data_IF_398044483836
#
_entry.id   IF_398044483836
#
_cell.length_a   1.000
_cell.length_b   1.000
_cell.length_c   1.000
_cell.angle_alpha   90.00
_cell.angle_beta   90.00
_cell.angle_gamma   90.00
#
_symmetry.space_group_name_H-M   'P 1'
#
loop_
_entity.id
_entity.type
_entity.pdbx_description
1 polymer ?
#
# COMPACT_ATOMS: atom_id res chain seq x y z
N UNK A 1 -35.32 12.44 31.50
CA UNK A 1 -36.34 12.19 30.03
C UNK A 1 -35.26 13.03 29.12
N UNK A 2 -34.54 12.79 28.10
CA UNK A 2 -33.91 13.57 27.22
C UNK A 2 -33.39 12.67 26.22
N UNK A 3 -34.20 13.44 24.69
CA UNK A 3 -33.91 12.74 23.45
C UNK A 3 -32.63 11.85 22.72
N UNK A 4 -33.08 11.21 22.14
CA UNK A 4 -32.51 10.80 20.79
C UNK A 4 -31.54 11.13 20.71
N UNK A 5 -30.59 10.47 19.27
CA UNK A 5 -29.21 11.01 18.48
C UNK A 5 -29.17 9.89 17.63
N UNK A 6 -29.74 9.09 16.56
CA UNK A 6 -29.64 8.21 15.65
C UNK A 6 -28.59 9.06 14.84
N UNK A 7 -27.51 8.39 14.64
CA UNK A 7 -26.47 9.08 13.73
C UNK A 7 -26.52 7.79 12.82
N UNK A 8 -26.99 8.35 11.00
CA UNK A 8 -27.34 7.16 10.06
C UNK A 8 -26.26 7.88 8.97
N UNK A 9 -25.15 6.68 9.12
CA UNK A 9 -24.04 6.40 8.27
C UNK A 9 -25.11 6.34 6.44
N UNK A 10 -24.45 7.11 6.07
CA UNK A 10 -24.57 7.59 4.99
C UNK A 10 -23.38 6.87 4.02
N UNK A 11 -23.39 5.58 3.61
CA UNK A 11 -22.78 5.30 2.74
C UNK A 11 -22.88 5.38 1.29
N UNK A 12 -22.10 6.33 0.89
CA UNK A 12 -22.06 6.96 -0.64
C UNK A 12 -21.49 6.19 -1.60
N UNK A 13 -22.60 5.05 -2.13
CA UNK A 13 -21.63 4.49 -2.89
C UNK A 13 -22.00 4.87 -4.34
N UNK A 14 -20.83 5.80 -4.61
CA UNK A 14 -20.74 5.93 -6.14
C UNK A 14 -20.61 5.05 -7.46
N UNK A 15 -21.93 4.69 -7.78
CA UNK A 15 -22.13 4.25 -8.93
C UNK A 15 -21.74 5.29 -10.25
N UNK A 16 -20.13 4.81 -10.61
CA UNK A 16 -20.04 5.60 -12.10
C UNK A 16 -20.53 4.47 -13.22
N UNK A 17 -21.44 5.03 -13.61
CA UNK A 17 -22.24 4.82 -14.89
C UNK A 17 -21.02 4.97 -16.20
N UNK A 18 -20.06 3.88 -16.18
CA UNK A 18 -19.16 3.41 -17.10
C UNK A 18 -19.52 3.49 -18.91
N UNK A 19 -20.33 4.71 -19.34
CA UNK A 19 -20.28 4.73 -20.70
C UNK A 19 -18.83 4.33 -21.53
N UNK A 20 -19.15 2.93 -22.29
CA UNK A 20 -17.97 2.09 -22.84
C UNK A 20 -18.09 2.93 -24.49
N UNK A 21 -17.17 4.13 -24.26
CA UNK A 21 -16.68 4.82 -25.60
C UNK A 21 -15.66 4.20 -25.72
N UNK A 22 -15.35 3.10 -26.75
CA UNK A 22 -13.95 3.27 -27.54
C UNK A 22 -13.51 4.37 -27.91
N UNK A 23 -12.72 4.80 -27.14
CA UNK A 23 -11.50 6.26 -27.21
C UNK A 23 -10.55 5.15 -28.35
N UNK A 24 -10.12 5.71 -29.29
CA UNK A 24 -9.03 5.13 -29.73
C UNK A 24 -7.82 5.95 -29.21
N UNK A 25 -7.63 5.13 -28.70
CA UNK A 25 -6.20 5.98 -28.34
C UNK A 25 -5.30 6.29 -28.65
N UNK A 26 -4.69 7.72 -28.31
CA UNK A 26 -3.64 8.11 -29.47
C UNK A 26 -2.72 7.27 -29.64
N UNK A 27 -1.95 7.12 -30.72
CA UNK A 27 -0.62 6.26 -30.66
C UNK A 27 0.57 6.48 -30.02
N UNK A 28 0.07 7.87 -29.38
CA UNK A 28 1.33 8.56 -28.97
C UNK A 28 1.30 8.65 -27.02
N UNK A 29 0.01 8.19 -26.74
CA UNK A 29 -0.30 8.29 -25.33
C UNK A 29 0.22 7.27 -24.36
N UNK A 30 1.49 7.76 -23.90
CA UNK A 30 2.37 6.48 -22.73
C UNK A 30 1.21 6.47 -22.12
N UNK A 31 1.16 5.00 -22.11
CA UNK A 31 -0.14 3.89 -21.30
C UNK A 31 0.60 3.78 -20.04
N UNK A 32 1.04 4.70 -19.05
CA UNK A 32 0.57 4.60 -17.23
C UNK A 32 -0.33 3.62 -16.61
N UNK A 33 0.03 2.83 -16.01
CA UNK A 33 -1.42 1.77 -15.83
C UNK A 33 -2.21 1.31 -16.66
N UNK A 34 -2.06 1.02 -17.46
CA UNK A 34 -3.27 0.18 -18.63
C UNK A 34 -3.28 -1.10 -18.29
N UNK A 35 -4.18 -0.99 -17.28
CA UNK A 35 -4.52 -2.79 -16.47
C UNK A 35 -4.29 -4.14 -17.16
N UNK A 36 -4.60 -3.66 -18.61
CA UNK A 36 -4.05 -4.99 -19.83
C UNK A 36 -3.00 -4.93 -19.79
N UNK A 37 -2.05 -4.30 -19.59
CA UNK A 37 -0.40 -4.38 -19.89
C UNK A 37 0.53 -4.47 -18.38
N UNK A 38 0.17 -3.67 -17.63
CA UNK A 38 0.18 -4.02 -16.23
C UNK A 38 0.67 -5.13 -15.74
N UNK A 39 1.87 -5.29 -15.29
CA UNK A 39 2.32 -6.96 -14.57
C UNK A 39 1.47 -7.11 -13.15
N UNK A 40 0.53 -7.73 -12.66
CA UNK A 40 0.03 -7.90 -11.43
C UNK A 40 1.01 -8.96 -10.60
N UNK A 41 0.94 -8.63 -9.62
CA UNK A 41 2.06 -9.42 -8.55
C UNK A 41 1.27 -9.52 -6.99
N UNK A 42 1.32 -10.43 -6.67
CA UNK A 42 0.89 -10.88 -5.37
C UNK A 42 2.45 -10.47 -4.57
N UNK A 43 2.54 -9.43 -3.26
CA UNK A 43 4.15 -9.39 -2.35
C UNK A 43 3.02 -9.86 -0.83
N UNK A 44 4.21 -10.22 -0.40
CA UNK A 44 4.54 -10.58 1.35
C UNK A 44 5.78 -9.47 1.45
N UNK A 45 5.37 -8.59 2.22
CA UNK A 45 6.62 -8.23 3.38
C UNK A 45 6.33 -8.22 4.60
N UNK A 46 7.45 -8.23 5.12
CA UNK A 46 8.14 -8.58 6.44
C UNK A 46 9.11 -7.24 6.65
N UNK A 47 8.96 -6.78 7.71
CA UNK A 47 9.55 -5.22 7.82
C UNK A 47 9.52 -5.65 10.03
N UNK A 48 11.46 -5.26 10.54
CA UNK A 48 11.03 -4.64 11.46
C UNK A 48 10.97 -3.30 11.28
N UNK A 49 10.38 -2.71 12.70
CA UNK A 49 10.15 -1.35 12.37
C UNK A 49 10.72 -0.28 13.88
N UNK A 50 11.13 1.00 13.60
CA UNK A 50 11.27 1.75 14.96
C UNK A 50 10.52 2.67 14.90
N UNK A 51 9.19 2.79 16.17
CA UNK A 51 8.41 3.97 15.97
C UNK A 51 8.65 4.63 17.68
N UNK A 52 8.66 5.89 17.69
CA UNK A 52 8.16 6.93 18.62
C UNK A 52 6.91 7.98 18.50
N UNK A 53 6.37 8.11 19.86
CA UNK A 53 5.72 9.21 20.23
C UNK A 53 6.45 10.40 19.16
N UNK A 54 5.50 11.62 18.75
CA UNK A 54 6.23 12.93 18.50
C UNK A 54 6.88 13.81 19.38
N UNK A 55 6.50 13.74 20.80
CA UNK A 55 6.88 14.23 21.91
C UNK A 55 7.90 13.33 23.01
N UNK A 56 8.29 12.39 22.04
CA UNK A 56 9.28 11.22 23.02
C UNK A 56 10.60 11.06 22.05
N UNK A 57 11.90 11.21 23.15
CA UNK A 57 13.14 11.07 22.05
C UNK A 57 13.23 9.74 21.97
N UNK A 58 12.54 8.91 22.63
CA UNK A 58 13.70 7.51 22.25
C UNK A 58 12.77 6.47 21.21
N UNK A 59 13.45 5.47 20.50
CA UNK A 59 12.80 4.78 19.55
C UNK A 59 12.17 3.35 20.24
N UNK A 60 11.30 2.53 19.96
CA UNK A 60 10.84 1.26 20.64
C UNK A 60 10.93 0.87 19.28
N UNK A 61 10.66 -0.93 19.40
CA UNK A 61 10.97 -1.65 18.31
C UNK A 61 10.03 -2.25 17.80
N UNK A 62 9.43 -2.87 16.56
CA UNK A 62 8.19 -3.44 16.37
C UNK A 62 8.61 -4.19 15.24
N UNK A 63 7.36 -5.18 14.60
CA UNK A 63 7.25 -5.54 13.57
C UNK A 63 6.14 -5.25 12.44
N UNK A 64 6.76 -5.49 11.32
CA UNK A 64 5.05 -5.10 10.15
C UNK A 64 4.82 -6.08 9.27
N UNK A 65 3.98 -7.01 9.01
CA UNK A 65 3.74 -7.67 8.46
C UNK A 65 2.56 -7.49 7.78
N UNK A 66 2.97 -7.14 5.63
CA UNK A 66 2.09 -7.07 5.31
C UNK A 66 1.82 -7.84 3.88
N UNK A 67 0.29 -7.98 3.08
CA UNK A 67 -0.14 -8.92 2.41
C UNK A 67 -0.49 -8.08 1.20
N UNK A 68 0.01 -8.08 0.14
CA UNK A 68 0.22 -5.98 -0.77
C UNK A 68 -0.54 -6.99 -2.23
N UNK A 69 -1.15 -7.12 -2.95
CA UNK A 69 -1.07 -6.88 -4.43
C UNK A 69 -0.23 -5.52 -5.21
N UNK A 70 0.08 -5.39 -6.12
CA UNK A 70 1.38 -4.94 -6.98
C UNK A 70 0.67 -4.46 -8.27
N UNK A 71 0.66 -3.53 -8.69
CA UNK A 71 0.41 -3.42 -10.74
C UNK A 71 1.49 -2.38 -11.08
N UNK A 72 2.42 -3.31 -11.78
CA UNK A 72 3.82 -2.80 -12.28
C UNK A 72 3.44 -2.53 -13.77
N UNK A 73 3.47 -1.36 -14.16
CA UNK A 73 3.65 -1.07 -15.67
C UNK A 73 5.33 -0.47 -15.86
N UNK A 74 5.70 -0.59 -17.17
CA UNK A 74 7.09 -0.46 -17.29
C UNK A 74 7.23 -0.65 -18.91
N UNK A 75 8.24 1.20 -18.95
CA UNK A 75 8.27 1.29 -20.33
C UNK A 75 10.04 1.63 -20.39
N UNK A 76 10.86 0.86 -21.38
CA UNK A 76 12.33 0.64 -20.93
C UNK A 76 12.61 0.46 -19.70
N UNK A 77 13.83 0.86 -19.46
CA UNK A 77 13.91 0.70 -17.90
C UNK A 77 13.41 1.43 -17.20
N UNK A 78 12.74 2.18 -17.42
CA UNK A 78 11.65 2.60 -16.03
C UNK A 78 10.57 2.22 -15.95
N UNK A 79 9.97 1.71 -14.33
CA UNK A 79 9.00 1.17 -14.05
C UNK A 79 8.26 1.83 -12.93
N UNK A 80 6.81 2.05 -13.04
CA UNK A 80 6.00 2.17 -11.95
C UNK A 80 4.56 1.24 -11.50
N UNK A 81 4.90 1.17 -9.88
CA UNK A 81 4.74 0.04 -9.29
C UNK A 81 3.47 0.64 -8.64
N UNK A 82 1.99 0.40 -8.33
CA UNK A 82 1.20 0.70 -7.21
C UNK A 82 1.09 -0.44 -6.41
N UNK A 83 1.61 -0.39 -5.26
CA UNK A 83 0.83 -1.43 -3.85
C UNK A 83 -0.30 -1.28 -3.44
N UNK A 84 -1.00 -1.90 -3.00
CA UNK A 84 -2.10 -1.96 -2.38
C UNK A 84 -2.46 -3.14 -1.49
N UNK A 85 -2.74 -2.81 -0.30
CA UNK A 85 -3.43 -3.99 0.67
C UNK A 85 -3.09 -3.93 2.32
N UNK A 86 -3.69 -4.98 3.01
CA UNK A 86 -3.47 -4.95 4.21
C UNK A 86 -2.15 -5.06 4.74
N UNK A 87 -2.04 -4.59 6.26
CA UNK A 87 -0.38 -4.73 6.67
C UNK A 87 -1.25 -4.76 8.10
N UNK A 88 0.01 -5.37 8.75
CA UNK A 88 -0.49 -5.74 10.20
C UNK A 88 0.99 -5.56 10.74
N UNK A 89 0.88 -4.47 12.20
CA UNK A 89 2.01 -4.25 12.97
C UNK A 89 1.65 -4.49 14.18
N UNK A 90 2.91 -4.94 15.13
CA UNK A 90 3.00 -5.22 16.19
C UNK A 90 4.35 -3.95 16.97
N UNK A 91 3.44 -3.50 17.44
CA UNK A 91 4.32 -2.47 17.86
C UNK A 91 5.23 -2.79 19.40
N UNK A 92 4.33 -3.11 20.46
CA UNK A 92 4.84 -3.74 21.65
C UNK A 92 3.98 -4.61 21.85
N UNK A 93 4.11 -5.29 22.61
CA UNK A 93 3.60 -7.32 23.43
C UNK A 93 2.33 -6.65 23.62
N UNK A 94 1.45 -5.78 23.92
CA UNK A 94 0.12 -4.95 24.01
C UNK A 94 -0.10 -3.93 22.93
N UNK A 95 0.85 -3.94 21.96
CA UNK A 95 0.29 -2.86 20.72
C UNK A 95 -0.07 -3.11 19.72
N UNK A 96 -1.04 -3.95 18.89
CA UNK A 96 -1.29 -3.70 17.47
C UNK A 96 -1.52 -2.63 16.78
N UNK A 97 -1.50 -2.53 15.58
CA UNK A 97 -2.31 -1.84 14.32
C UNK A 97 -2.80 -2.66 12.95
N UNK A 98 -3.82 -2.80 12.94
CA UNK A 98 -3.97 -2.98 11.21
C UNK A 98 -4.66 -1.88 10.62
N UNK A 99 -4.00 -1.89 9.70
CA UNK A 99 -3.82 -0.81 8.33
C UNK A 99 -4.50 -1.80 6.97
N UNK A 100 -5.89 -0.51 6.76
CA UNK A 100 -7.13 -1.36 5.52
C UNK A 100 -7.40 -0.16 5.12
N UNK A 101 -6.93 -0.09 3.78
CA UNK A 101 -6.03 -0.53 2.66
C UNK A 101 -4.59 0.56 3.24
N UNK A 102 -3.08 0.04 3.03
CA UNK A 102 -2.16 0.80 2.48
C UNK A 102 -1.95 0.70 1.38
N UNK A 103 -1.94 2.42 0.76
CA UNK A 103 -1.47 2.29 -1.23
C UNK A 103 -0.50 2.69 -0.84
N UNK A 104 0.75 2.30 -1.72
CA UNK A 104 1.56 3.02 -1.72
C UNK A 104 2.34 3.14 -3.67
N UNK A 105 2.76 4.37 -4.08
CA UNK A 105 3.34 4.58 -5.46
C UNK A 105 4.97 4.61 -5.32
N UNK A 106 5.65 3.17 -6.31
CA UNK A 106 6.88 3.25 -6.46
C UNK A 106 7.07 4.14 -7.97
N UNK A 107 7.97 4.63 -8.53
CA UNK A 107 8.86 5.09 -9.22
C UNK A 107 9.92 4.38 -9.52
N UNK A 108 10.74 3.89 -10.58
CA UNK A 108 12.25 3.18 -10.37
C UNK A 108 12.45 3.02 -11.87
N UNK A 109 14.00 2.49 -11.59
CA UNK A 109 14.76 2.15 -12.56
C UNK A 109 15.43 0.43 -12.87
N UNK A 110 15.30 -0.03 -13.75
CA UNK A 110 15.54 -1.57 -13.96
C UNK A 110 16.73 -1.87 -14.33
N UNK A 111 17.90 -1.99 -13.86
CA UNK A 111 19.14 -2.46 -14.98
C UNK A 111 19.41 -3.97 -14.80
N UNK A 112 18.84 -4.48 -16.00
CA UNK A 112 18.78 -5.96 -15.85
C UNK A 112 17.83 -6.40 -14.99
N UNK A 113 18.40 -7.61 -14.18
CA UNK A 113 17.48 -8.81 -13.10
C UNK A 113 17.89 -6.92 -11.79
N UNK A 114 18.36 -6.08 -11.46
CA UNK A 114 18.69 -5.29 -10.27
C UNK A 114 17.48 -4.07 -10.82
N UNK A 115 16.93 -3.83 -9.77
CA UNK A 115 15.86 -2.69 -9.73
C UNK A 115 16.00 -1.85 -8.33
N UNK A 116 15.71 -0.14 -8.42
CA UNK A 116 16.27 0.68 -7.87
C UNK A 116 14.98 1.26 -7.94
N UNK A 117 14.33 1.72 -6.54
CA UNK A 117 12.62 2.27 -6.63
C UNK A 117 12.78 2.86 -5.69
N UNK A 118 12.06 4.35 -5.69
CA UNK A 118 11.55 5.60 -4.77
C UNK A 118 9.83 5.06 -4.65
N UNK A 119 9.58 5.82 -3.86
CA UNK A 119 8.21 5.83 -3.76
C UNK A 119 7.58 6.38 -2.62
N UNK A 120 6.05 6.83 -2.64
CA UNK A 120 5.64 7.76 -1.38
C UNK A 120 4.18 6.78 -1.33
N UNK A 121 3.76 6.65 0.02
CA UNK A 121 2.54 6.09 -0.16
C UNK A 121 1.50 6.88 1.27
N UNK A 122 0.38 6.12 1.20
CA UNK A 122 -0.93 6.96 2.18
C UNK A 122 -1.32 5.47 3.01
N UNK A 123 -1.33 5.42 4.04
CA UNK A 123 -2.56 4.32 4.86
C UNK A 123 -3.63 5.32 5.15
N UNK A 124 -4.26 4.25 5.00
CA UNK A 124 -5.89 5.72 4.75
C UNK A 124 -6.70 5.41 5.79
N UNK A 125 -6.68 4.34 6.43
CA UNK A 125 -7.39 3.96 7.90
C UNK A 125 -6.35 2.75 8.42
N UNK A 126 -6.14 3.04 9.13
CA UNK A 126 -5.59 1.66 10.64
C UNK A 126 -6.23 1.59 12.07
N UNK A 127 -6.66 1.00 12.31
CA UNK A 127 -7.45 0.55 13.52
C UNK A 127 -6.07 0.24 14.50
N UNK A 128 -6.03 0.77 15.90
CA UNK A 128 -4.47 0.42 16.38
C UNK A 128 -4.82 0.57 18.06
N UNK A 129 -4.98 -0.68 17.99
CA UNK A 129 -5.01 -0.83 19.67
C UNK A 129 -3.34 -0.46 20.62
N UNK A 130 -3.36 0.48 21.33
CA UNK A 130 -1.94 0.85 21.75
C UNK A 130 -2.10 1.08 23.44
N UNK A 131 -1.48 -0.15 24.13
CA UNK A 131 -1.83 -0.12 25.63
C UNK A 131 -3.25 0.22 25.86
N UNK A 132 -4.13 -1.16 25.31
CA UNK A 132 -5.45 -1.20 26.02
C UNK A 132 -6.35 -0.44 25.43
N UNK A 133 -5.60 0.82 24.57
CA UNK A 133 -6.92 2.36 24.55
C UNK A 133 -7.10 1.56 22.51
N UNK A 134 -8.22 1.61 22.22
CA UNK A 134 -8.48 2.01 21.15
C UNK A 134 -8.35 3.70 20.42
N UNK A 135 -7.56 3.43 19.26
CA UNK A 135 -7.46 4.44 18.32
C UNK A 135 -7.25 4.27 16.82
N UNK A 136 -7.76 5.64 16.08
CA UNK A 136 -8.04 5.49 14.41
C UNK A 136 -6.74 6.70 14.09
N UNK A 137 -6.49 5.87 12.80
CA UNK A 137 -5.80 6.55 12.04
C UNK A 137 -5.87 7.22 10.63
N UNK A 138 -6.51 7.91 9.83
CA UNK A 138 -6.13 8.68 8.42
C UNK A 138 -5.17 9.39 8.05
N UNK A 139 -5.21 8.96 6.84
CA UNK A 139 -4.22 9.56 5.95
C UNK A 139 -2.84 9.56 6.79
N UNK A 140 -1.84 8.39 7.22
CA UNK A 140 -0.72 8.31 7.46
C UNK A 140 0.34 8.13 6.05
N UNK A 141 1.27 9.66 5.84
CA UNK A 141 2.07 9.76 4.90
C UNK A 141 3.71 9.10 4.89
N UNK A 142 3.91 8.17 3.49
CA UNK A 142 4.71 7.28 3.80
C UNK A 142 5.80 7.31 2.97
N UNK A 143 7.02 7.68 2.73
CA UNK A 143 7.82 7.39 2.21
C UNK A 143 9.11 6.52 1.55
N UNK A 144 9.26 5.84 0.96
CA UNK A 144 9.93 4.82 0.77
C UNK A 144 11.13 4.75 -0.70
N UNK A 145 12.09 4.16 0.42
CA UNK A 145 13.30 3.97 -1.08
C UNK A 145 13.83 1.96 -1.02
N UNK A 146 13.72 1.50 -2.17
CA UNK A 146 14.16 0.36 -2.35
C UNK A 146 14.92 -0.47 -3.30
N UNK A 147 15.57 -1.64 -3.15
CA UNK A 147 16.29 -2.22 -4.34
C UNK A 147 15.33 -3.61 -4.39
N UNK A 148 15.38 -4.15 -5.55
CA UNK A 148 15.23 -5.20 -5.55
C UNK A 148 15.88 -6.27 -6.90
N UNK A 149 15.78 -7.86 -6.65
CA UNK A 149 16.70 -8.15 -7.77
C UNK A 149 15.47 -9.29 -8.23
N UNK A 150 15.03 -9.14 -9.76
CA UNK A 150 13.52 -10.03 -10.14
C UNK A 150 14.71 -11.31 -10.77
N UNK A 151 14.18 -12.50 -10.85
CA UNK A 151 14.22 -13.65 -11.12
C UNK A 151 13.06 -14.09 -12.06
N UNK A 152 13.05 -14.30 -13.10
CA UNK A 152 11.75 -14.62 -13.48
C UNK A 152 10.54 -14.33 -13.16
N UNK A 153 9.75 -14.75 -13.06
CA UNK A 153 8.39 -14.80 -12.26
C UNK A 153 8.42 -13.90 -10.27
N UNK A 154 9.51 -14.12 -9.98
CA UNK A 154 9.53 -13.83 -8.60
C UNK A 154 10.47 -12.65 -8.72
N UNK A 155 10.47 -11.84 -7.43
CA UNK A 155 10.94 -10.81 -7.23
C UNK A 155 11.40 -10.43 -5.88
N UNK A 156 13.05 -10.20 -5.22
CA UNK A 156 13.08 -10.11 -4.26
C UNK A 156 13.76 -9.11 -3.88
N UNK A 157 12.85 -7.97 -3.02
CA UNK A 157 13.53 -6.64 -2.50
C UNK A 157 13.59 -5.87 -0.99
N UNK A 158 14.55 -5.70 -0.71
CA UNK A 158 14.78 -5.03 -0.03
C UNK A 158 14.22 -3.27 0.49
N UNK A 159 13.15 -2.49 1.40
CA UNK A 159 12.93 -1.35 1.49
C UNK A 159 13.88 -0.87 2.37
N UNK A 160 13.74 0.42 2.85
CA UNK A 160 13.61 2.03 3.80
C UNK A 160 12.25 2.36 4.08
N UNK A 161 11.60 2.62 4.76
CA UNK A 161 10.72 3.74 4.66
C UNK A 161 10.75 4.43 5.94
N UNK A 162 9.84 5.44 5.72
CA UNK A 162 9.43 6.35 6.95
C UNK A 162 8.07 6.65 6.88
N UNK A 163 7.24 6.52 7.97
CA UNK A 163 5.48 6.93 8.20
C UNK A 163 5.74 8.21 9.08
N UNK A 164 4.65 8.79 8.58
CA UNK A 164 3.78 9.69 9.95
C UNK A 164 2.52 8.89 10.31
N UNK A 165 2.33 8.46 11.42
CA UNK A 165 1.10 8.48 11.68
C UNK A 165 0.38 9.33 12.24
N UNK A 166 -0.57 10.36 11.93
CA UNK A 166 -1.52 10.70 12.11
C UNK A 166 -2.55 10.08 13.16
N UNK A 167 -3.07 10.30 14.54
CA UNK A 167 -3.51 9.91 15.14
C UNK A 167 -4.76 11.22 15.25
N UNK A 168 -6.26 10.78 15.52
CA UNK A 168 -7.27 11.89 15.75
C UNK A 168 -7.34 11.61 17.48
N UNK A 169 -6.88 10.58 17.65
CA UNK A 169 -6.52 10.22 19.31
C UNK A 169 -5.25 9.73 19.98
N UNK A 170 -4.76 10.97 21.06
CA UNK A 170 -3.59 10.72 21.61
C UNK A 170 -2.68 11.51 20.22
N UNK A 171 -1.18 10.77 20.72
CA UNK A 171 -0.02 11.50 20.35
C UNK A 171 -0.05 10.85 19.26
N UNK A 172 0.66 11.73 18.25
CA UNK A 172 1.42 10.86 16.26
C UNK A 172 2.61 10.34 17.07
N UNK A 173 2.53 10.11 16.05
CA UNK A 173 3.85 8.81 16.15
C UNK A 173 5.01 9.00 14.23
N UNK A 174 6.20 8.67 14.58
CA UNK A 174 6.97 8.76 13.55
C UNK A 174 7.57 7.28 14.12
N UNK A 175 6.87 6.40 12.31
CA UNK A 175 7.44 5.17 12.06
C UNK A 175 8.68 5.21 11.64
N UNK A 176 9.84 4.47 11.39
CA UNK A 176 11.24 3.88 10.41
C UNK A 176 10.98 2.48 10.05
N UNK A 177 11.44 1.81 9.58
CA UNK A 177 11.48 0.24 8.92
C UNK A 177 11.69 0.02 8.05
N UNK A 178 12.77 -1.50 8.11
CA UNK A 178 13.79 -1.97 7.31
C UNK A 178 12.61 -3.31 6.66
N UNK A 179 12.42 -3.66 5.70
CA UNK A 179 11.80 -4.35 4.98
C UNK A 179 12.10 -5.24 4.12
N UNK A 180 12.52 -6.97 4.21
CA UNK A 180 12.41 -7.37 3.18
C UNK A 180 10.55 -7.89 2.35
N UNK A 181 10.84 -7.98 1.20
CA UNK A 181 9.81 -8.19 0.30
C UNK A 181 9.44 -9.51 -0.90
N UNK A 182 8.98 -10.42 -0.95
CA UNK A 182 8.67 -11.25 -1.89
C UNK A 182 7.47 -10.32 -2.91
N UNK A 183 7.93 -10.69 -3.38
CA UNK A 183 7.06 -10.24 -5.05
C UNK A 183 6.99 -11.55 -6.27
N UNK A 184 5.49 -12.22 -6.63
CA UNK A 184 5.43 -13.15 -7.33
C UNK A 184 4.09 -12.78 -8.28
N UNK A 185 5.03 -13.03 -9.69
CA UNK A 185 3.55 -12.29 -10.74
C UNK A 185 3.03 -13.72 -11.00
N UNK A 186 1.48 -13.02 -11.09
CA UNK A 186 -0.10 -13.67 -11.25
C UNK A 186 0.15 -13.00 -12.13
N UNK A 187 -1.32 -14.38 -12.52
CA UNK A 187 -1.96 -14.33 -13.67
C UNK A 187 -2.93 -13.01 -13.70
N UNK A 188 -3.23 -12.53 -14.83
CA UNK A 188 -4.28 -11.19 -14.66
C UNK A 188 -5.53 -11.48 -14.17
N UNK A 189 -6.35 -10.88 -13.27
CA UNK A 189 -7.96 -11.36 -13.40
C UNK A 189 -8.71 -11.42 -14.10
N UNK A 190 -9.70 -12.37 -14.71
CA UNK A 190 -9.87 -12.62 -16.14
C UNK A 190 -11.00 -11.00 -16.22
N UNK A 191 -11.56 -10.61 -17.08
CA UNK A 191 -12.34 -9.78 -17.25
C UNK A 191 -13.83 -10.19 -16.51
N UNK A 192 -14.61 -9.22 -15.60
CA UNK A 192 -16.03 -9.75 -15.53
C UNK A 192 -16.54 -10.00 -16.27
N UNK A 193 -16.92 -9.45 -17.08
CA UNK A 193 -17.33 -9.51 -18.60
C UNK A 193 -16.84 -10.23 -19.59
N UNK A 194 -15.86 -11.31 -19.44
CA UNK A 194 -15.52 -12.21 -20.34
C UNK A 194 -16.27 -13.76 -19.86
N UNK A 195 -17.22 -13.65 -19.17
CA UNK A 195 -17.54 -15.11 -18.52
C UNK A 195 -18.68 -15.17 -19.12
N UNK A 196 -19.44 -14.48 -19.89
CA UNK A 196 -20.88 -14.12 -20.59
C UNK A 196 -20.90 -14.53 -22.21
N UNK A 197 -19.30 -14.59 -22.86
CA UNK A 197 -18.98 -15.26 -24.52
C UNK A 197 -19.12 -16.78 -24.76
N UNK A 198 -19.79 -17.46 -23.84
CA UNK A 198 -19.64 -19.14 -23.84
C UNK A 198 -20.15 -19.57 -24.41
#
# INVERSE_FOLDING_TARGET
MSRAGLVAFAVVTLTTCAASAERKTSPKSVKLFDVRTATHEGVLRFSTLSYRATDQARYEGGYEAAFLYAMTSRSGPFHLTGLSGPALRFLDEKSFSLSLPQNTAFAGIAAGPVELEGGFGVSLLSVDVVHGHWSAQLLSPRAAAGVGVRLGPLRVGAELYTEYLWRWFGPDYFVRGIGVSLRWRRSPPLPPFAAGQR
#
